data_IF_927419890218
#
_entry.id   IF_927419890218
#
_cell.length_a   1.000
_cell.length_b   1.000
_cell.length_c   1.000
_cell.angle_alpha   90.00
_cell.angle_beta   90.00
_cell.angle_gamma   90.00
#
_symmetry.space_group_name_H-M   'P 1'
#
loop_
_entity.id
_entity.type
_entity.pdbx_description
1 polymer ?
#
# COMPACT_ATOMS: atom_id res chain seq x y z
N UNK A 1 -27.78 -8.94 48.03
CA UNK A 1 -27.44 -9.72 47.56
C UNK A 1 -26.65 -9.25 46.32
N UNK A 2 -25.09 -9.23 46.38
CA UNK A 2 -24.03 -8.97 45.02
C UNK A 2 -24.24 -9.74 44.15
N UNK A 3 -24.55 -9.42 42.79
CA UNK A 3 -24.01 -10.57 41.85
C UNK A 3 -22.24 -10.74 41.51
N UNK A 4 -22.13 -11.40 41.57
CA UNK A 4 -20.73 -11.79 41.38
C UNK A 4 -20.66 -12.68 40.32
N UNK A 5 -19.96 -11.41 39.24
CA UNK A 5 -20.02 -12.07 37.72
C UNK A 5 -18.79 -12.96 38.12
N UNK A 6 -18.77 -14.35 37.07
CA UNK A 6 -17.61 -15.29 37.34
C UNK A 6 -16.28 -14.35 36.70
N UNK A 7 -14.97 -14.52 36.83
CA UNK A 7 -13.73 -14.04 36.48
C UNK A 7 -13.71 -14.22 34.83
N UNK A 8 -14.21 -15.49 33.56
CA UNK A 8 -14.57 -16.23 32.72
C UNK A 8 -15.40 -15.18 32.00
N UNK A 9 -16.75 -14.66 32.66
CA UNK A 9 -16.82 -13.54 31.45
C UNK A 9 -16.66 -12.05 31.82
N UNK A 10 -15.96 -11.57 32.91
CA UNK A 10 -15.18 -10.39 33.01
C UNK A 10 -14.04 -10.53 31.76
N UNK A 11 -13.84 -11.61 31.36
CA UNK A 11 -12.65 -12.11 30.05
C UNK A 11 -12.72 -11.48 29.08
N UNK A 12 -14.42 -12.17 28.76
CA UNK A 12 -15.06 -12.45 27.94
C UNK A 12 -15.48 -11.17 27.64
N UNK A 13 -16.05 -10.21 28.06
CA UNK A 13 -16.10 -8.93 28.04
C UNK A 13 -15.08 -7.68 27.20
N UNK A 14 -14.06 -7.87 28.28
CA UNK A 14 -12.84 -7.52 27.44
C UNK A 14 -12.32 -7.84 26.57
N UNK A 15 -12.57 -9.08 26.26
CA UNK A 15 -11.81 -9.75 24.66
C UNK A 15 -13.12 -8.98 23.68
N UNK A 16 -14.36 -9.07 24.13
CA UNK A 16 -15.03 -8.45 22.99
C UNK A 16 -14.96 -7.15 22.80
N UNK A 17 -14.72 -5.88 23.64
CA UNK A 17 -14.46 -4.62 23.64
C UNK A 17 -13.13 -4.54 23.00
N UNK A 18 -12.02 -4.94 23.03
CA UNK A 18 -10.79 -4.85 22.25
C UNK A 18 -11.35 -5.50 20.83
N UNK A 19 -12.46 -6.35 20.44
CA UNK A 19 -12.14 -6.93 19.03
C UNK A 19 -13.06 -5.89 18.22
N UNK A 20 -14.03 -5.14 18.86
CA UNK A 20 -14.58 -4.50 18.56
C UNK A 20 -14.03 -3.11 18.33
N UNK A 21 -12.81 -2.47 19.52
CA UNK A 21 -12.28 -1.43 18.86
C UNK A 21 -11.04 -1.90 17.68
N UNK A 22 -10.55 -2.99 17.43
CA UNK A 22 -9.75 -3.03 16.26
C UNK A 22 -10.52 -3.49 15.14
N UNK A 23 -11.95 -3.72 15.49
CA UNK A 23 -12.82 -3.51 14.24
C UNK A 23 -12.67 -2.20 13.78
N UNK A 24 -13.46 -1.73 14.30
CA UNK A 24 -13.67 -0.16 14.26
C UNK A 24 -12.41 0.57 14.03
N UNK A 25 -11.20 0.55 14.63
CA UNK A 25 -9.53 1.00 13.64
C UNK A 25 -9.38 0.41 12.44
N UNK A 26 -9.74 -1.12 12.06
CA UNK A 26 -9.39 -1.51 10.85
C UNK A 26 -10.18 -0.78 9.80
N UNK A 27 -11.85 -0.65 10.16
CA UNK A 27 -12.65 -0.08 9.24
C UNK A 27 -12.20 1.51 8.86
N UNK A 28 -11.82 1.91 9.64
CA UNK A 28 -11.75 3.46 9.21
C UNK A 28 -9.84 3.57 8.72
N UNK A 29 -8.78 2.51 9.39
CA UNK A 29 -7.60 2.21 8.20
C UNK A 29 -7.76 2.12 6.88
N UNK A 30 -9.21 1.05 6.54
CA UNK A 30 -9.61 0.46 5.18
C UNK A 30 -9.54 1.82 4.36
N UNK A 31 -11.09 2.61 5.22
CA UNK A 31 -11.46 3.78 4.36
C UNK A 31 -10.57 5.16 4.37
N UNK A 32 -9.59 5.47 5.05
CA UNK A 32 -8.66 6.11 4.94
C UNK A 32 -7.41 5.59 3.49
N UNK A 33 -7.10 4.45 3.39
CA UNK A 33 -6.37 3.92 2.66
C UNK A 33 -7.54 3.79 1.15
N UNK A 34 -8.65 3.37 1.46
CA UNK A 34 -9.14 3.82 0.24
C UNK A 34 -9.42 5.63 -0.39
N UNK A 35 -9.52 5.95 0.20
CA UNK A 35 -9.45 7.70 -0.23
C UNK A 35 -8.17 8.30 -0.45
N UNK A 36 -7.08 7.54 0.46
CA UNK A 36 -5.29 8.00 -0.15
C UNK A 36 -5.47 7.21 -1.82
N UNK A 37 -5.80 6.13 -2.03
CA UNK A 37 -5.98 5.32 -3.35
C UNK A 37 -6.12 6.24 -4.49
N UNK A 38 -7.54 6.79 -4.24
CA UNK A 38 -8.29 7.40 -4.89
C UNK A 38 -7.83 8.71 -5.40
N UNK A 39 -6.74 9.33 -4.50
CA UNK A 39 -6.40 10.34 -4.63
C UNK A 39 -4.89 10.18 -5.22
N UNK A 40 -4.25 9.26 -5.38
CA UNK A 40 -3.35 8.92 -5.89
C UNK A 40 -3.60 9.25 -7.54
N UNK A 41 -4.57 7.97 -7.75
CA UNK A 41 -5.12 8.14 -8.77
C UNK A 41 -5.45 9.17 -9.48
N UNK A 42 -6.47 9.89 -8.81
CA UNK A 42 -6.73 11.58 -9.86
C UNK A 42 -4.92 12.29 -9.49
N UNK A 43 -4.44 12.45 -8.94
CA UNK A 43 -3.02 12.80 -9.19
C UNK A 43 -2.53 12.17 -10.53
N UNK A 44 -2.18 11.39 -10.61
CA UNK A 44 -1.49 10.31 -11.79
C UNK A 44 -2.40 10.70 -13.31
N UNK A 45 -3.91 10.75 -13.23
CA UNK A 45 -4.52 11.44 -14.27
C UNK A 45 -4.29 12.76 -14.97
N UNK A 46 -3.90 13.55 -13.62
CA UNK A 46 -4.00 14.74 -13.93
C UNK A 46 -2.74 15.05 -14.14
N UNK A 47 -1.47 14.73 -13.94
CA UNK A 47 0.02 14.87 -14.27
C UNK A 47 -0.36 14.53 -15.48
N UNK A 48 -0.68 13.56 -15.83
CA UNK A 48 -0.73 12.70 -17.28
C UNK A 48 -1.27 13.75 -18.66
N UNK A 49 -2.54 13.98 -17.85
CA UNK A 49 -3.10 15.21 -18.83
C UNK A 49 -2.27 16.23 -18.80
N UNK A 50 -2.27 16.98 -17.78
CA UNK A 50 -1.36 17.93 -18.04
C UNK A 50 -0.25 18.41 -18.70
N UNK A 51 0.89 17.24 -18.24
CA UNK A 51 2.40 17.32 -18.47
C UNK A 51 2.39 16.60 -20.01
N UNK A 52 1.68 15.32 -20.36
CA UNK A 52 1.53 14.88 -21.61
C UNK A 52 0.59 14.83 -22.84
N UNK A 53 -0.36 15.60 -22.21
CA UNK A 53 -1.58 16.12 -23.18
C UNK A 53 -2.44 14.76 -23.17
N UNK A 54 -2.44 13.70 -22.47
CA UNK A 54 -3.05 12.26 -22.49
C UNK A 54 -4.81 12.66 -22.79
N UNK A 55 -4.96 12.10 -23.98
CA UNK A 55 -7.12 12.30 -24.39
C UNK A 55 -7.60 11.13 -23.30
N UNK A 56 -8.55 11.10 -23.15
CA UNK A 56 -9.31 10.32 -22.70
C UNK A 56 -9.58 8.48 -22.65
N UNK A 57 -8.85 8.26 -23.92
CA UNK A 57 -8.63 7.04 -24.94
C UNK A 57 -7.14 6.39 -23.82
N UNK A 58 -6.37 7.65 -23.73
CA UNK A 58 -4.83 7.24 -23.15
C UNK A 58 -5.13 7.32 -21.60
N UNK A 59 -6.00 7.59 -20.65
CA UNK A 59 -6.22 8.03 -19.27
C UNK A 59 -7.11 6.60 -18.89
N UNK A 60 -7.47 6.24 -19.68
CA UNK A 60 -8.52 4.61 -19.41
C UNK A 60 -7.56 3.57 -19.63
N UNK A 61 -6.63 3.96 -20.71
CA UNK A 61 -5.88 2.70 -20.72
C UNK A 61 -4.85 2.29 -19.98
N UNK A 62 -4.12 3.93 -19.07
CA UNK A 62 -3.22 4.04 -17.91
C UNK A 62 -4.15 3.42 -16.73
N UNK A 63 -5.84 4.09 -16.51
CA UNK A 63 -6.10 3.84 -14.99
C UNK A 63 -6.51 2.21 -15.31
N UNK A 64 -6.60 1.41 -16.09
CA UNK A 64 -6.66 -0.32 -16.47
C UNK A 64 -5.63 -0.75 -16.00
N UNK A 65 -4.17 -0.34 -16.48
CA UNK A 65 -3.14 -0.97 -16.36
C UNK A 65 -2.46 -0.75 -15.30
N UNK A 66 -2.63 0.49 -14.49
CA UNK A 66 -2.49 0.66 -12.79
C UNK A 66 -3.46 0.34 -12.34
N UNK A 67 -4.67 -0.27 -12.17
CA UNK A 67 -6.07 -1.58 -11.94
C UNK A 67 -5.28 -2.76 -11.73
N UNK A 68 -5.08 -3.50 -12.83
CA UNK A 68 -4.79 -4.79 -12.62
C UNK A 68 -3.14 -4.48 -12.11
N UNK A 69 -2.63 -3.81 -12.44
CA UNK A 69 -1.01 -4.12 -11.25
C UNK A 69 -1.25 -3.78 -9.65
N UNK A 70 -2.21 -3.23 -9.37
CA UNK A 70 -2.63 -2.86 -8.18
C UNK A 70 -3.15 -3.78 -7.06
N UNK A 71 -4.16 -4.25 -7.93
CA UNK A 71 -5.07 -5.36 -8.07
C UNK A 71 -4.09 -6.87 -7.52
N UNK A 72 -3.15 -7.04 -8.45
CA UNK A 72 -1.57 -8.14 -8.14
C UNK A 72 -1.27 -7.47 -6.84
N UNK A 73 -0.30 -6.85 -6.90
CA UNK A 73 -0.05 -6.12 -5.27
C UNK A 73 -0.86 -6.40 -4.35
N UNK A 74 -2.13 -5.82 -4.28
CA UNK A 74 -2.73 -6.13 -2.55
C UNK A 74 -3.34 -7.87 -2.77
N UNK A 75 -3.12 -8.35 -3.38
CA UNK A 75 -3.28 -9.86 -3.55
C UNK A 75 -2.29 -10.05 -2.87
N UNK A 76 -1.04 -10.16 -2.95
CA UNK A 76 -0.17 -10.50 -2.74
C UNK A 76 0.01 -9.90 -1.29
N UNK A 77 -0.45 -8.73 -0.89
CA UNK A 77 -0.15 -7.84 0.66
C UNK A 77 -1.39 -8.30 1.62
N UNK A 78 -2.43 -9.11 0.95
CA UNK A 78 -3.26 -9.65 1.56
C UNK A 78 -2.76 -10.76 1.95
N UNK A 79 -2.09 -11.10 1.73
CA UNK A 79 -1.41 -12.87 1.80
C UNK A 79 0.32 -12.98 2.69
N UNK A 80 0.21 -11.86 2.93
CA UNK A 80 1.37 -11.27 3.64
C UNK A 80 2.82 -11.78 3.25
N UNK A 81 2.75 -11.30 1.87
CA UNK A 81 3.75 -10.77 1.00
C UNK A 81 4.38 -9.70 0.73
N UNK A 82 4.21 -8.69 1.75
CA UNK A 82 4.71 -7.59 1.44
C UNK A 82 6.14 -7.07 1.14
N UNK A 83 7.33 -7.90 1.47
CA UNK A 83 8.57 -7.66 1.56
C UNK A 83 9.02 -8.64 -0.11
N UNK A 84 8.28 -9.09 -0.47
CA UNK A 84 8.36 -10.42 -1.77
C UNK A 84 7.82 -9.63 -2.92
N UNK A 85 6.09 -8.44 -3.04
CA UNK A 85 5.71 -7.78 -3.88
C UNK A 85 7.09 -6.44 -3.84
N UNK A 86 7.22 -5.53 -3.01
CA UNK A 86 8.42 -4.55 -3.51
C UNK A 86 9.90 -5.26 -3.81
N UNK A 87 10.27 -6.13 -3.40
CA UNK A 87 11.32 -6.94 -4.53
C UNK A 87 11.28 -7.33 -5.84
N UNK A 88 10.22 -8.17 -5.91
CA UNK A 88 9.65 -8.23 -7.51
C UNK A 88 8.94 -6.39 -8.11
N UNK A 89 8.84 -5.87 -7.49
CA UNK A 89 8.42 -4.38 -8.69
C UNK A 89 9.71 -3.68 -8.51
N UNK A 90 10.50 -3.83 -8.04
CA UNK A 90 12.25 -3.24 -8.30
C UNK A 90 12.73 -4.03 -9.67
N UNK A 91 13.11 -5.03 -9.12
CA UNK A 91 12.88 -6.48 -10.20
C UNK A 91 12.73 -5.78 -11.51
N UNK A 92 11.04 -5.59 -11.56
CA UNK A 92 10.57 -5.10 -13.22
C UNK A 92 10.96 -3.60 -13.42
N UNK A 93 11.43 -2.98 -12.15
CA UNK A 93 11.72 -1.83 -12.96
C UNK A 93 13.06 -1.90 -13.65
N UNK A 94 13.77 -2.33 -12.84
CA UNK A 94 15.07 -2.68 -13.50
C UNK A 94 15.02 -3.38 -15.12
N UNK A 95 14.48 -4.80 -15.40
CA UNK A 95 14.16 -4.89 -16.68
C UNK A 95 12.95 -4.08 -17.57
N UNK A 96 12.88 -2.87 -17.02
CA UNK A 96 11.86 -2.23 -18.11
C UNK A 96 13.53 -0.61 -18.50
N UNK A 97 14.31 -1.31 -17.76
CA UNK A 97 15.21 0.12 -17.75
C UNK A 97 15.19 1.21 -17.08
N UNK A 98 13.98 0.84 -16.37
CA UNK A 98 13.88 2.50 -15.04
C UNK A 98 14.25 2.49 -13.58
N UNK A 99 15.47 3.44 -14.05
CA UNK A 99 15.87 3.66 -12.73
C UNK A 99 15.52 4.54 -12.09
N UNK A 100 14.85 4.16 -11.11
CA UNK A 100 14.21 4.83 -9.96
C UNK A 100 14.50 5.16 -8.88
N UNK A 101 16.28 5.28 -8.89
CA UNK A 101 16.53 5.95 -7.71
C UNK A 101 17.21 7.13 -7.74
N UNK A 102 17.28 8.07 -9.17
CA UNK A 102 17.28 8.66 -10.05
C UNK A 102 16.26 9.65 -10.29
N UNK A 103 14.65 8.96 -9.91
CA UNK A 103 13.93 9.29 -10.71
C UNK A 103 12.81 10.09 -9.50
N UNK A 104 13.02 9.18 -8.52
CA UNK A 104 12.54 9.48 -7.44
C UNK A 104 13.67 9.94 -6.30
N UNK A 105 12.66 11.05 -5.70
CA UNK A 105 13.98 11.38 -4.37
C UNK A 105 13.55 10.67 -3.40
N UNK A 106 14.92 9.83 -3.19
CA UNK A 106 15.25 9.14 -1.87
C UNK A 106 15.03 9.77 -1.04
N UNK A 107 15.59 11.15 -0.75
CA UNK A 107 16.04 11.28 0.65
C UNK A 107 14.12 12.50 0.92
N UNK A 108 13.26 11.91 0.60
CA UNK A 108 11.51 12.39 1.25
C UNK A 108 11.60 10.73 0.69
N UNK A 109 11.42 9.97 0.05
CA UNK A 109 10.66 8.54 -0.09
C UNK A 109 11.61 7.85 1.09
N UNK A 110 10.97 7.22 2.03
CA UNK A 110 12.11 6.02 2.71
C UNK A 110 11.27 4.78 2.41
N UNK A 111 12.81 4.73 1.67
CA UNK A 111 12.60 3.28 1.37
C UNK A 111 13.39 2.19 2.58
N UNK A 112 12.85 1.18 2.74
CA UNK A 112 13.63 0.01 3.63
C UNK A 112 14.84 -0.20 3.58
N UNK A 113 15.48 -0.51 4.43
CA UNK A 113 16.96 -0.53 4.60
C UNK A 113 17.39 -1.46 3.88
N UNK A 114 16.69 -2.85 4.23
CA UNK A 114 16.48 -3.80 3.48
C UNK A 114 16.54 -4.03 1.87
N UNK A 115 15.99 -3.27 1.50
CA UNK A 115 15.59 -3.13 -0.09
C UNK A 115 16.45 -2.26 -0.65
N UNK A 116 17.63 -1.20 0.07
CA UNK A 116 18.74 -0.26 -0.29
C UNK A 116 19.22 -1.44 -1.20
N UNK A 117 20.15 -1.28 -2.41
CA UNK A 117 21.40 -1.72 -2.77
C UNK A 117 22.78 -1.41 -2.04
N UNK A 118 22.94 -2.72 -1.35
CA UNK A 118 24.37 -2.70 -0.99
C UNK A 118 25.58 -1.77 -1.76
N UNK A 119 25.87 -0.57 -1.21
CA UNK A 119 27.01 -0.01 -1.76
C UNK A 119 28.50 -0.70 -1.54
N UNK A 120 28.53 -1.62 -1.30
CA UNK A 120 29.57 -2.19 -1.20
C UNK A 120 29.73 -3.28 -2.17
N UNK A 121 28.92 -3.67 -2.98
CA UNK A 121 29.08 -4.64 -4.22
C UNK A 121 29.18 -3.47 -5.59
N UNK A 122 29.45 -2.11 -5.06
CA UNK A 122 30.27 -1.24 -6.48
C UNK A 122 32.08 -2.07 -6.80
N UNK A 123 32.01 -2.97 -7.41
CA UNK A 123 33.30 -3.14 -7.58
C UNK A 123 33.62 -3.15 -9.26
#
# INVERSE_FOLDING_TARGET
MKAHIPGSQKRQGIRAQRNAIRKVVKEEADQCFAKVEFCFYFLCLIALKEEFGFGETRLIRFYNKMRALMNGVNWQIDRGFEDFVVEQLIRRMKQNNIDYENILDINVIQIPDELKEDETNET
#
